data_IF_630428047272
#
_entry.id   IF_630428047272
#
_cell.length_a   1.000
_cell.length_b   1.000
_cell.length_c   1.000
_cell.angle_alpha   90.00
_cell.angle_beta   90.00
_cell.angle_gamma   90.00
#
_symmetry.space_group_name_H-M   'P 1'
#
loop_
_entity.id
_entity.type
_entity.pdbx_description
1 polymer ?
#
# COMPACT_ATOMS: atom_id res chain seq x y z
N UNK A 1 11.52 -22.59 1.40
CA UNK A 1 10.05 -22.33 1.03
C UNK A 1 10.29 -22.20 -0.90
N UNK A 2 10.34 -23.31 -1.43
CA UNK A 2 10.19 -23.38 -2.69
C UNK A 2 8.96 -22.50 -3.40
N UNK A 3 8.75 -22.88 -3.26
CA UNK A 3 6.42 -22.14 -3.62
C UNK A 3 6.03 -20.37 -2.78
N UNK A 4 7.00 -20.70 -2.05
CA UNK A 4 6.54 -19.11 -1.60
C UNK A 4 7.14 -17.97 -2.44
N UNK A 5 6.77 -16.69 -2.62
CA UNK A 5 7.49 -15.93 -3.42
C UNK A 5 6.97 -16.09 -5.25
N UNK A 6 6.83 -17.12 -5.64
CA UNK A 6 6.17 -17.19 -7.00
C UNK A 6 5.52 -16.43 -7.73
N UNK A 7 4.02 -15.99 -6.98
CA UNK A 7 3.25 -14.78 -7.51
C UNK A 7 3.73 -13.96 -8.26
N UNK A 8 4.36 -12.87 -8.26
CA UNK A 8 5.16 -12.26 -9.09
C UNK A 8 5.67 -12.82 -10.32
N UNK A 9 6.21 -13.58 -10.39
CA UNK A 9 6.88 -13.81 -11.36
C UNK A 9 5.92 -14.74 -12.00
N UNK A 10 5.00 -15.82 -11.61
CA UNK A 10 4.00 -16.35 -12.78
C UNK A 10 3.39 -15.56 -13.28
N UNK A 11 2.72 -14.60 -12.79
CA UNK A 11 1.68 -13.61 -13.13
C UNK A 11 2.68 -12.72 -13.86
N UNK A 12 3.84 -12.49 -14.24
CA UNK A 12 4.80 -11.60 -15.40
C UNK A 12 4.82 -13.04 -16.39
N UNK A 13 4.84 -14.32 -16.62
CA UNK A 13 4.72 -15.20 -17.43
C UNK A 13 3.96 -15.74 -17.64
N UNK A 14 2.36 -15.66 -17.05
CA UNK A 14 0.86 -15.59 -17.28
C UNK A 14 0.40 -14.76 -18.41
N UNK A 15 0.64 -13.41 -17.99
CA UNK A 15 0.80 -12.37 -18.98
C UNK A 15 0.94 -11.67 -20.39
N UNK A 16 2.90 -12.77 -20.23
CA UNK A 16 3.55 -12.61 -21.40
C UNK A 16 3.29 -13.58 -22.21
N UNK A 17 2.66 -15.06 -22.09
CA UNK A 17 1.71 -16.30 -22.80
C UNK A 17 0.44 -15.76 -23.12
N UNK A 18 -0.55 -14.72 -22.47
CA UNK A 18 -1.46 -14.32 -22.91
C UNK A 18 -0.99 -13.44 -24.29
N UNK A 19 -0.19 -12.73 -24.14
CA UNK A 19 0.12 -12.09 -25.39
C UNK A 19 0.52 -12.57 -26.19
N UNK A 20 1.54 -13.63 -26.30
CA UNK A 20 2.04 -14.83 -27.14
C UNK A 20 0.89 -15.19 -27.98
N UNK A 21 -0.59 -15.76 -27.27
CA UNK A 21 -1.53 -16.65 -27.88
C UNK A 21 -2.29 -15.58 -28.89
N UNK A 22 -2.65 -14.23 -28.05
CA UNK A 22 -2.92 -13.07 -29.38
C UNK A 22 -2.52 -13.07 -30.25
N UNK A 23 -0.77 -12.81 -30.49
CA UNK A 23 0.11 -12.55 -31.29
C UNK A 23 0.18 -13.39 -32.09
N UNK A 24 -0.28 -14.76 -31.70
CA UNK A 24 -0.23 -15.53 -32.96
C UNK A 24 -1.95 -16.30 -33.51
N UNK A 25 -2.19 -15.03 -33.11
CA UNK A 25 -4.01 -15.37 -33.90
C UNK A 25 -4.62 -16.90 -32.91
N UNK A 26 -4.11 -17.62 -31.85
CA UNK A 26 -5.04 -18.98 -31.20
C UNK A 26 -5.58 -17.95 -30.23
N UNK A 27 -5.63 -16.86 -29.61
CA UNK A 27 -7.01 -16.79 -29.12
C UNK A 27 -7.60 -15.01 -29.81
N UNK A 28 -8.69 -14.28 -29.19
CA UNK A 28 -8.89 -13.24 -29.41
C UNK A 28 -8.85 -12.23 -28.11
N UNK A 29 -8.04 -11.26 -28.33
CA UNK A 29 -7.85 -10.40 -27.50
C UNK A 29 -9.39 -9.81 -27.09
N UNK A 30 -9.50 -10.21 -25.81
CA UNK A 30 -10.94 -9.43 -25.17
C UNK A 30 -10.26 -8.38 -23.68
N UNK A 31 -9.40 -7.83 -23.81
CA UNK A 31 -8.80 -6.66 -22.99
C UNK A 31 -8.32 -7.75 -21.69
N UNK A 32 -8.84 -8.85 -21.88
CA UNK A 32 -8.59 -9.39 -19.94
C UNK A 32 -6.94 -9.30 -19.51
N UNK A 33 -7.27 -9.07 -18.49
CA UNK A 33 -5.92 -8.53 -17.63
C UNK A 33 -5.49 -9.59 -15.83
N UNK A 34 -4.22 -9.63 -16.14
CA UNK A 34 -3.48 -10.24 -15.18
C UNK A 34 -3.46 -9.53 -13.70
N UNK A 35 -4.04 -9.81 -12.72
CA UNK A 35 -3.64 -9.13 -10.98
C UNK A 35 -3.08 -10.19 -10.27
N UNK A 36 -2.25 -9.21 -9.91
CA UNK A 36 -1.40 -10.23 -8.77
C UNK A 36 -1.34 -9.08 -7.30
N UNK A 37 -1.95 -9.93 -6.61
CA UNK A 37 -2.05 -8.77 -5.27
C UNK A 37 -0.86 -9.52 -4.13
N UNK A 38 -0.12 -8.60 -4.02
CA UNK A 38 1.22 -8.93 -3.58
C UNK A 38 1.46 -8.28 -1.86
N UNK A 39 2.21 -8.68 -1.25
CA UNK A 39 2.89 -7.68 0.11
C UNK A 39 4.05 -7.50 -0.54
N UNK A 40 4.68 -5.91 0.65
CA UNK A 40 5.46 -5.53 0.50
C UNK A 40 6.59 -6.29 1.00
N UNK A 41 6.59 -7.44 2.04
CA UNK A 41 7.59 -7.91 2.53
C UNK A 41 7.73 -8.92 1.68
N UNK A 42 7.01 -9.31 0.62
CA UNK A 42 6.77 -10.32 -0.70
C UNK A 42 8.15 -9.90 -1.83
N UNK A 43 7.42 -8.44 -1.77
CA UNK A 43 8.24 -7.48 -2.82
C UNK A 43 9.94 -7.45 -2.85
N UNK A 44 9.80 -7.30 -1.25
CA UNK A 44 11.53 -7.10 -0.92
C UNK A 44 12.74 -8.30 -1.26
N UNK A 45 12.07 -9.43 -1.53
CA UNK A 45 12.88 -10.17 -2.11
C UNK A 45 13.43 -10.25 -3.59
N UNK A 46 14.64 -10.50 -3.76
CA UNK A 46 15.25 -10.68 -4.94
C UNK A 46 14.46 -11.39 -5.94
N UNK A 47 14.06 -12.54 -5.79
CA UNK A 47 12.97 -13.07 -6.69
C UNK A 47 11.96 -12.87 -7.22
N UNK A 48 11.49 -12.10 -6.43
CA UNK A 48 10.25 -11.18 -6.84
C UNK A 48 10.15 -9.89 -7.86
N UNK A 49 11.21 -9.11 -7.62
CA UNK A 49 11.49 -8.14 -8.48
C UNK A 49 12.81 -8.75 -9.45
N UNK A 50 12.96 -9.93 -9.59
CA UNK A 50 13.89 -10.47 -10.89
C UNK A 50 13.33 -10.37 -12.10
N UNK A 51 12.23 -10.37 -12.18
CA UNK A 51 11.46 -10.42 -13.95
C UNK A 51 10.63 -8.91 -14.16
N UNK A 52 10.60 -8.16 -13.29
CA UNK A 52 10.21 -6.85 -13.31
C UNK A 52 10.42 -6.11 -14.90
N UNK A 53 11.82 -5.99 -14.92
CA UNK A 53 12.46 -5.28 -15.93
C UNK A 53 11.72 -5.98 -17.31
N UNK A 54 11.56 -7.69 -17.32
CA UNK A 54 11.63 -8.25 -18.39
C UNK A 54 9.91 -7.91 -18.89
N UNK A 55 8.85 -7.68 -18.08
CA UNK A 55 7.62 -7.14 -17.98
C UNK A 55 7.76 -5.99 -18.93
N UNK A 56 8.39 -4.90 -18.51
CA UNK A 56 8.28 -3.75 -19.22
C UNK A 56 8.73 -3.72 -20.68
N UNK A 57 9.96 -4.35 -20.50
CA UNK A 57 10.49 -4.77 -21.88
C UNK A 57 9.72 -4.98 -23.21
N UNK A 58 8.89 -6.07 -22.53
CA UNK A 58 7.69 -6.72 -23.26
C UNK A 58 6.46 -6.08 -23.25
N UNK A 59 6.53 -4.22 -22.86
CA UNK A 59 5.08 -3.84 -22.67
C UNK A 59 3.54 -5.07 -22.12
N UNK A 60 3.97 -5.86 -21.09
CA UNK A 60 2.56 -6.38 -20.61
C UNK A 60 1.75 -5.10 -20.11
N UNK A 61 1.05 -4.55 -20.92
CA UNK A 61 -0.22 -3.85 -19.75
C UNK A 61 -1.44 -4.50 -19.74
N UNK A 62 -1.54 -5.64 -19.99
CA UNK A 62 -1.94 -6.23 -19.77
C UNK A 62 -1.68 -7.16 -18.67
N UNK A 63 -0.71 -6.68 -17.66
CA UNK A 63 -0.24 -7.13 -16.15
C UNK A 63 -0.59 -5.78 -15.10
N UNK A 64 -1.20 -6.28 -14.24
CA UNK A 64 -1.48 -5.22 -12.65
C UNK A 64 -1.12 -6.05 -11.75
N UNK A 65 0.02 -5.31 -10.81
CA UNK A 65 0.44 -5.83 -9.62
C UNK A 65 0.03 -5.21 -8.85
N UNK A 66 -0.58 -5.06 -7.64
CA UNK A 66 -1.13 -4.35 -6.62
C UNK A 66 -0.08 -4.94 -5.17
N UNK A 67 0.78 -4.17 -4.82
CA UNK A 67 0.82 -4.03 -3.33
C UNK A 67 0.44 -3.63 -2.16
N UNK A 68 0.33 -4.71 -1.23
CA UNK A 68 -0.41 -4.55 0.03
C UNK A 68 0.58 -3.85 0.88
N UNK A 69 0.97 -2.64 1.03
CA UNK A 69 2.01 -1.95 1.75
C UNK A 69 1.39 -1.45 3.46
N UNK A 70 1.63 -2.49 3.68
CA UNK A 70 1.38 -2.66 5.20
C UNK A 70 1.93 -2.23 6.21
N UNK A 71 3.45 -1.86 5.78
CA UNK A 71 5.01 -1.53 6.11
C UNK A 71 5.69 -2.66 6.78
N UNK A 72 5.02 -4.01 7.64
CA UNK A 72 5.47 -4.55 8.26
C UNK A 72 5.77 -5.99 7.39
N UNK A 73 6.82 -6.71 8.60
CA UNK A 73 7.23 -8.56 8.30
C UNK A 73 6.44 -8.80 9.59
N UNK A 74 6.70 -9.91 9.76
CA UNK A 74 6.52 -10.75 10.73
C UNK A 74 6.58 -10.14 12.29
N UNK A 75 7.92 -9.44 12.31
CA UNK A 75 8.59 -9.71 13.87
C UNK A 75 8.61 -7.67 13.73
N UNK A 76 8.75 -7.00 12.43
CA UNK A 76 8.78 -5.77 12.80
C UNK A 76 8.70 -5.19 11.46
N UNK A 77 8.82 -3.15 11.24
CA UNK A 77 8.52 -2.70 10.01
C UNK A 77 9.40 -3.76 8.76
N UNK A 78 9.11 -3.59 7.74
CA UNK A 78 9.86 -4.09 6.48
C UNK A 78 11.23 -3.16 6.20
N UNK A 79 11.11 -2.01 6.54
CA UNK A 79 12.40 -1.11 6.90
C UNK A 79 12.09 0.01 8.06
N UNK A 80 12.92 -0.25 9.28
CA UNK A 80 12.91 0.38 10.05
C UNK A 80 13.02 1.94 10.19
N UNK A 81 14.22 2.09 9.31
CA UNK A 81 15.08 3.39 9.45
C UNK A 81 14.71 4.00 8.38
N UNK A 82 14.03 3.14 7.63
CA UNK A 82 13.94 3.33 5.50
C UNK A 82 12.32 3.82 5.21
N UNK A 83 11.74 3.81 4.01
CA UNK A 83 10.67 4.13 3.30
C UNK A 83 10.37 2.91 2.33
N UNK A 84 9.98 2.03 2.66
CA UNK A 84 9.46 0.67 1.05
C UNK A 84 8.65 1.02 0.22
N UNK A 85 7.78 2.23 0.45
CA UNK A 85 7.02 2.50 -0.62
C UNK A 85 7.64 3.46 -1.56
N UNK A 86 8.94 4.07 -0.85
CA UNK A 86 9.64 4.69 -1.97
C UNK A 86 10.82 3.96 -2.49
N UNK A 87 10.89 3.24 -1.88
CA UNK A 87 12.08 2.40 -2.41
C UNK A 87 11.16 1.20 -3.86
N UNK A 88 10.41 0.93 -3.45
CA UNK A 88 9.47 -0.09 -4.57
C UNK A 88 9.15 0.89 -5.52
N UNK A 89 8.29 1.84 -5.85
CA UNK A 89 8.17 3.37 -6.51
C UNK A 89 9.42 3.54 -7.45
N UNK A 90 10.69 3.97 -6.38
CA UNK A 90 11.57 3.81 -7.98
C UNK A 90 12.31 2.68 -8.55
N UNK A 91 12.37 1.39 -7.51
CA UNK A 91 12.59 0.43 -8.69
C UNK A 91 11.53 0.28 -9.66
N UNK A 92 10.37 0.28 -9.47
CA UNK A 92 9.43 0.17 -10.61
C UNK A 92 9.47 0.93 -11.97
N UNK A 93 9.32 2.40 -11.42
CA UNK A 93 9.98 3.57 -12.27
C UNK A 93 10.88 3.03 -12.76
N UNK A 94 12.01 2.60 -12.29
CA UNK A 94 13.32 2.18 -12.76
C UNK A 94 13.00 1.30 -14.21
N UNK A 95 12.41 0.25 -13.53
CA UNK A 95 12.27 -1.11 -14.27
C UNK A 95 11.26 -0.29 -16.12
N UNK A 96 10.49 1.00 -15.79
CA UNK A 96 9.54 0.98 -16.77
C UNK A 96 8.05 0.83 -16.45
N UNK A 97 7.92 0.67 -15.59
CA UNK A 97 6.34 0.13 -14.79
C UNK A 97 5.69 1.46 -14.97
N UNK A 98 4.32 1.50 -15.25
CA UNK A 98 3.35 2.60 -14.63
C UNK A 98 3.48 2.15 -13.09
N UNK A 99 3.22 3.50 -12.24
CA UNK A 99 3.55 3.62 -10.65
C UNK A 99 2.13 4.53 -10.52
N UNK A 100 0.83 3.90 -9.62
CA UNK A 100 0.10 4.44 -9.26
C UNK A 100 0.25 3.91 -7.51
N UNK A 101 0.07 5.33 -6.87
CA UNK A 101 0.07 5.45 -5.45
C UNK A 101 -0.67 5.41 -4.74
N UNK A 102 -1.57 4.76 -3.68
CA UNK A 102 -2.88 5.27 -3.03
C UNK A 102 -2.03 5.05 -1.35
N UNK A 103 -1.64 6.11 -0.91
CA UNK A 103 -1.40 6.53 0.39
C UNK A 103 -1.41 6.94 1.42
N UNK A 104 -2.82 7.80 0.88
CA UNK A 104 -3.72 8.26 1.96
C UNK A 104 -5.33 8.63 1.62
N UNK A 105 -6.52 8.24 2.49
CA UNK A 105 -7.35 7.82 2.31
C UNK A 105 -7.96 9.74 2.06
N UNK A 106 -9.38 9.83 1.73
CA UNK A 106 -10.37 10.74 1.39
C UNK A 106 -10.31 11.68 2.33
N UNK A 107 -10.12 11.50 3.72
CA UNK A 107 -9.75 12.64 5.20
C UNK A 107 -9.10 12.98 5.07
N UNK A 108 -7.69 12.88 4.15
CA UNK A 108 -6.49 13.56 4.21
C UNK A 108 -6.71 14.60 3.32
N UNK A 109 -8.02 14.41 2.42
CA UNK A 109 -7.77 16.02 0.74
C UNK A 109 -7.63 16.68 1.55
N UNK A 110 -8.89 17.96 2.43
CA UNK A 110 -8.84 18.59 3.31
C UNK A 110 -7.31 19.23 3.30
N UNK A 111 -6.84 18.44 4.15
CA UNK A 111 -5.41 19.05 5.45
C UNK A 111 -4.49 19.25 3.94
N UNK A 112 -4.19 18.02 3.22
CA UNK A 112 -3.28 18.38 1.37
C UNK A 112 -3.68 19.72 1.16
N UNK A 113 -4.78 20.45 1.20
CA UNK A 113 -5.03 21.04 -0.17
C UNK A 113 -4.88 22.34 0.56
N UNK A 114 -4.77 22.39 2.27
CA UNK A 114 -4.74 23.36 2.71
C UNK A 114 -3.29 23.20 3.18
N UNK A 115 -2.36 22.79 3.16
CA UNK A 115 -1.22 22.83 3.22
C UNK A 115 0.00 23.49 2.45
N UNK A 116 -0.11 25.16 2.36
CA UNK A 116 0.29 25.98 1.78
C UNK A 116 1.46 26.09 1.90
N UNK A 117 2.29 25.65 3.11
CA UNK A 117 3.54 25.82 3.43
C UNK A 117 4.28 24.57 3.02
N UNK A 118 3.52 23.30 2.94
CA UNK A 118 4.36 22.09 2.49
C UNK A 118 4.91 21.67 3.38
N UNK A 119 4.82 22.33 5.03
CA UNK A 119 5.04 21.43 5.92
C UNK A 119 4.39 19.92 6.25
N UNK A 120 2.86 19.74 5.52
CA UNK A 120 2.49 18.56 5.87
C UNK A 120 3.40 17.63 4.97
N UNK A 121 3.20 17.92 3.40
CA UNK A 121 4.41 16.80 2.88
C UNK A 121 5.52 16.65 3.51
N UNK A 122 6.26 17.91 4.25
CA UNK A 122 7.98 17.93 4.65
C UNK A 122 7.60 16.40 5.61
N UNK A 123 6.57 16.56 6.45
CA UNK A 123 6.26 15.49 7.85
C UNK A 123 6.27 14.43 7.44
N UNK A 124 5.30 13.73 5.83
CA UNK A 124 5.13 12.58 5.53
C UNK A 124 6.26 11.99 4.81
N UNK A 125 7.16 13.69 4.32
CA UNK A 125 8.45 12.58 4.01
C UNK A 125 9.67 12.37 4.51
N UNK A 126 9.50 12.74 5.82
CA UNK A 126 10.67 12.44 6.43
C UNK A 126 10.33 11.35 7.57
N UNK A 127 9.23 11.18 8.47
CA UNK A 127 8.33 10.20 8.47
C UNK A 127 8.85 8.65 7.82
N UNK A 128 9.70 8.06 8.93
CA UNK A 128 10.29 6.24 8.70
C UNK A 128 9.27 5.63 8.76
N UNK A 129 9.31 4.28 8.05
CA UNK A 129 7.98 3.27 8.59
C UNK A 129 7.76 2.70 9.78
N UNK A 130 8.92 2.76 10.42
CA UNK A 130 8.82 1.94 12.07
C UNK A 130 8.06 3.02 12.40
N UNK A 131 8.22 4.88 12.16
CA UNK A 131 7.14 5.45 13.23
C UNK A 131 6.33 5.67 12.58
N UNK A 132 5.67 5.56 11.29
CA UNK A 132 4.09 4.83 11.05
C UNK A 132 3.51 3.88 11.97
N UNK A 133 4.21 2.79 11.63
CA UNK A 133 4.13 1.39 12.92
C UNK A 133 3.26 2.13 14.18
N UNK A 134 4.90 2.91 15.03
CA UNK A 134 4.28 3.31 16.05
C UNK A 134 2.95 4.14 16.10
N UNK A 135 2.67 4.78 15.14
CA UNK A 135 1.55 6.04 15.10
C UNK A 135 0.19 4.83 15.66
N UNK A 136 0.13 4.06 14.97
CA UNK A 136 -0.86 3.24 14.47
C UNK A 136 -1.36 1.95 15.37
N UNK A 137 0.23 1.88 16.12
CA UNK A 137 -0.04 0.96 17.59
C UNK A 137 -0.21 2.00 18.95
N UNK A 138 -0.89 3.17 18.57
CA UNK A 138 -1.26 4.04 19.34
C UNK A 138 -2.29 5.08 19.33
N UNK A 139 -2.50 6.03 19.49
CA UNK A 139 -3.71 6.82 19.55
C UNK A 139 -3.51 7.74 18.48
N UNK A 140 -4.90 8.52 18.53
CA UNK A 140 -4.65 10.28 18.01
C UNK A 140 -3.97 11.47 18.75
N UNK A 141 -3.81 11.19 20.60
CA UNK A 141 -3.28 12.68 20.89
C UNK A 141 -1.65 11.68 20.62
N UNK A 142 -1.12 10.83 20.38
CA UNK A 142 0.01 10.35 20.44
C UNK A 142 0.46 10.77 18.34
N UNK A 143 -0.26 10.83 17.98
CA UNK A 143 -0.22 11.20 16.72
C UNK A 143 -0.20 12.93 16.27
N UNK A 144 -1.01 13.34 17.22
CA UNK A 144 -0.82 15.04 17.42
C UNK A 144 0.01 15.55 17.64
N UNK A 145 0.72 14.79 18.91
CA UNK A 145 2.21 14.73 19.24
C UNK A 145 3.52 14.66 18.42
N UNK A 146 3.63 13.49 18.08
CA UNK A 146 4.84 12.83 17.06
C UNK A 146 4.89 13.43 15.77
N UNK A 147 3.52 13.17 15.45
CA UNK A 147 3.61 13.56 13.82
C UNK A 147 3.65 15.26 13.39
N UNK A 148 2.18 15.70 14.11
CA UNK A 148 2.06 17.21 13.50
C UNK A 148 2.64 17.94 14.29
N UNK A 149 3.11 17.70 15.49
CA UNK A 149 3.96 18.09 16.32
C UNK A 149 5.29 18.48 16.26
N UNK A 150 5.73 17.97 14.84
CA UNK A 150 7.00 18.45 14.12
C UNK A 150 7.14 19.68 14.04
N UNK A 151 6.25 20.33 12.85
CA UNK A 151 6.35 21.73 13.12
C UNK A 151 5.17 22.52 13.22
N UNK A 152 5.30 23.84 14.06
CA UNK A 152 4.01 24.58 14.28
C UNK A 152 3.00 24.83 13.30
N UNK A 153 3.62 24.74 11.84
CA UNK A 153 2.71 24.85 10.80
C UNK A 153 1.71 24.03 10.84
N UNK A 154 1.93 22.76 10.58
CA UNK A 154 1.02 20.91 10.85
C UNK A 154 0.40 21.22 12.20
N UNK A 155 0.89 21.80 13.19
CA UNK A 155 0.43 22.07 14.48
C UNK A 155 -1.38 22.94 14.44
N UNK A 156 -1.25 23.63 13.79
CA UNK A 156 -2.22 24.72 13.13
C UNK A 156 -2.82 24.37 12.55
N UNK A 157 -2.51 23.48 11.26
CA UNK A 157 -3.42 23.09 10.34
C UNK A 157 -4.35 21.95 11.13
N UNK A 158 -4.32 21.27 12.15
CA UNK A 158 -4.96 20.35 12.87
C UNK A 158 -6.06 21.09 14.10
N UNK A 159 -5.68 22.40 14.42
CA UNK A 159 -5.81 23.18 15.73
C UNK A 159 -7.72 22.99 15.95
N UNK A 160 -8.43 22.91 15.25
CA UNK A 160 -9.68 22.26 14.90
C UNK A 160 -9.78 20.87 15.05
N UNK A 161 -9.27 20.03 15.04
CA UNK A 161 -9.59 18.39 15.10
C UNK A 161 -9.28 18.35 16.38
N UNK A 162 -10.17 17.15 16.49
CA UNK A 162 -10.14 16.22 18.10
C UNK A 162 -9.30 15.09 17.74
N UNK A 163 -8.88 14.94 18.97
CA UNK A 163 -7.51 13.42 18.34
C UNK A 163 -8.34 12.13 18.35
N UNK A 164 -9.68 11.92 18.20
CA UNK A 164 -10.40 11.24 17.63
C UNK A 164 -10.63 11.55 15.94
N UNK A 165 -10.47 12.65 15.36
CA UNK A 165 -10.96 13.19 14.22
C UNK A 165 -9.15 12.62 13.44
N UNK A 166 -8.27 13.04 13.83
CA UNK A 166 -6.83 12.85 13.85
C UNK A 166 -7.08 10.89 13.58
N UNK A 167 -7.11 10.28 14.87
CA UNK A 167 -7.28 9.05 14.24
C UNK A 167 -8.04 8.46 13.24
N UNK A 168 -9.24 8.83 12.81
CA UNK A 168 -9.76 8.91 11.28
C UNK A 168 -8.85 9.11 10.44
N UNK A 169 -7.85 9.41 10.35
CA UNK A 169 -7.21 10.19 8.92
C UNK A 169 -6.44 8.41 8.67
N UNK A 170 -7.52 7.70 8.01
CA UNK A 170 -6.97 6.50 7.30
C UNK A 170 -6.04 6.56 6.12
N UNK A 171 -5.09 5.06 5.71
CA UNK A 171 -4.47 4.78 4.80
C UNK A 171 -5.55 4.63 3.59
N UNK A 172 -5.05 5.30 2.49
CA UNK A 172 -5.48 4.65 1.09
C UNK A 172 -5.81 3.84 0.65
N UNK A 173 -4.99 2.37 1.27
CA UNK A 173 -5.64 1.46 0.67
C UNK A 173 -6.91 0.48 1.52
N UNK A 174 -7.29 1.83 2.62
CA UNK A 174 -8.54 1.15 3.12
C UNK A 174 -9.58 2.41 3.16
N UNK A 175 -9.32 3.33 1.68
CA UNK A 175 -10.20 4.13 1.26
C UNK A 175 -10.96 3.47 -0.49
N UNK A 176 -12.48 2.65 -0.18
CA UNK A 176 -12.44 2.25 -1.26
C UNK A 176 -12.63 2.99 -2.53
N UNK A 177 -12.98 4.49 -2.48
CA UNK A 177 -13.10 5.48 -3.56
C UNK A 177 -11.63 5.47 -4.44
N UNK A 178 -10.75 5.65 -3.11
CA UNK A 178 -9.17 5.93 -3.92
C UNK A 178 -8.80 4.26 -4.57
N UNK A 179 -9.58 3.68 -3.95
CA UNK A 179 -8.46 2.00 -4.57
C UNK A 179 -9.46 1.86 -5.64
N UNK A 180 -10.40 2.27 -5.90
CA UNK A 180 -11.32 2.35 -7.21
C UNK A 180 -10.72 3.10 -8.10
N UNK A 181 -10.38 4.32 -7.87
CA UNK A 181 -9.72 5.17 -8.89
C UNK A 181 -8.59 4.41 -9.68
N UNK A 182 -8.00 3.65 -9.04
CA UNK A 182 -6.68 3.47 -8.94
C UNK A 182 -6.29 2.06 -9.63
N UNK A 183 -7.39 1.50 -9.52
CA UNK A 183 -8.05 0.28 -10.34
C UNK A 183 -8.43 0.14 -11.45
N UNK A 184 -9.80 1.44 -11.59
CA UNK A 184 -10.20 1.62 -13.01
C UNK A 184 -8.95 2.97 -13.50
N UNK A 185 -8.03 2.93 -13.62
CA UNK A 185 -6.67 4.10 -14.16
C UNK A 185 -5.75 2.46 -14.33
N UNK A 186 -5.80 1.64 -13.38
CA UNK A 186 -4.26 0.84 -13.90
C UNK A 186 -4.90 0.10 -14.92
N UNK A 187 -6.39 0.07 -14.86
CA UNK A 187 -7.18 -1.52 -15.93
C UNK A 187 -7.01 -0.57 -17.83
N UNK A 188 -6.90 0.71 -17.46
CA UNK A 188 -6.97 1.86 -18.85
C UNK A 188 -5.58 1.63 -18.90
N UNK A 189 -4.44 1.31 -18.74
CA UNK A 189 -3.22 1.82 -18.71
C UNK A 189 -3.15 1.07 -20.37
N UNK A 190 -2.13 1.34 -21.22
CA UNK A 190 -1.57 1.14 -22.25
C UNK A 190 0.24 1.24 -22.63
N UNK A 191 0.65 0.27 -22.96
CA UNK A 191 2.24 0.25 -23.25
C UNK A 191 3.00 -0.10 -22.63
N UNK A 192 2.07 -0.49 -20.93
CA UNK A 192 3.62 -0.70 -20.40
C UNK A 192 2.45 -1.57 -18.96
N UNK A 193 3.38 -2.37 -18.44
CA UNK A 193 2.56 -2.57 -17.17
C UNK A 193 2.48 -1.77 -15.65
N UNK A 194 1.28 -2.17 -15.06
CA UNK A 194 1.08 -1.46 -13.89
C UNK A 194 1.23 -1.84 -12.64
N UNK A 195 2.12 -0.65 -11.51
CA UNK A 195 1.55 -1.29 -10.28
C UNK A 195 1.24 -0.42 -9.58
N UNK A 196 0.18 -1.11 -8.32
CA UNK A 196 -0.49 -0.21 -7.47
C UNK A 196 0.50 -0.77 -6.48
N UNK A 197 0.56 0.62 -5.94
CA UNK A 197 1.58 0.75 -4.68
C UNK A 197 0.13 1.52 -3.13
N UNK A 198 -0.27 0.37 -2.91
CA UNK A 198 -1.46 0.80 -1.61
C UNK A 198 -1.08 0.39 -0.62
N UNK A 199 -0.72 1.84 0.37
CA UNK A 199 -0.70 1.90 1.80
C UNK A 199 -2.02 1.36 2.48
N UNK A 200 -1.57 0.79 3.54
CA UNK A 200 -2.73 -0.26 4.32
C UNK A 200 -1.81 -0.03 6.00
N UNK A 201 -2.72 -0.89 6.67
CA UNK A 201 -2.47 -1.58 8.29
C UNK A 201 -2.77 -2.35 8.39
N UNK A 202 -1.36 -3.26 8.70
CA UNK A 202 -1.87 -4.67 9.17
C UNK A 202 -3.01 -5.17 10.31
N UNK A 203 -3.44 -6.45 10.14
CA UNK A 203 -4.45 -6.10 11.49
C UNK A 203 -5.94 -5.51 11.30
N UNK A 204 -6.51 -4.66 10.16
CA UNK A 204 -6.90 -3.49 9.63
C UNK A 204 -8.22 -4.27 9.80
N UNK A 205 -9.18 -3.25 11.54
CA UNK A 205 -10.51 -3.71 11.74
C UNK A 205 -10.37 -4.92 12.85
N UNK A 206 -9.27 -5.59 13.49
CA UNK A 206 -8.78 -6.23 14.63
C UNK A 206 -8.91 -5.50 15.61
N UNK A 207 -9.08 -4.10 15.70
CA UNK A 207 -8.38 -3.56 16.77
C UNK A 207 -7.60 -3.40 17.58
N UNK A 208 -7.55 -2.77 19.15
CA UNK A 208 -6.30 -2.83 19.53
C UNK A 208 -5.41 -4.11 19.77
N UNK A 209 -5.41 -5.30 19.89
CA UNK A 209 -4.98 -6.53 19.83
C UNK A 209 -4.39 -7.08 18.49
N UNK A 210 -4.65 -6.27 17.07
CA UNK A 210 -4.28 -6.42 16.29
C UNK A 210 -3.72 -5.25 14.75
N UNK A 211 -4.40 -4.31 15.46
CA UNK A 211 -3.95 -3.12 14.32
C UNK A 211 -2.60 -2.81 14.90
N UNK A 212 -1.83 -3.41 13.67
CA UNK A 212 -0.30 -2.40 13.64
C UNK A 212 0.66 -3.07 14.78
N UNK A 213 0.45 -3.99 15.26
CA UNK A 213 0.91 -5.39 16.23
C UNK A 213 1.65 -6.14 15.33
N UNK A 214 2.76 -6.46 16.34
CA UNK A 214 3.65 -7.50 15.10
C UNK A 214 3.15 -9.01 15.59
N UNK A 215 2.39 -8.99 16.38
CA UNK A 215 2.12 -10.14 17.04
C UNK A 215 0.64 -10.96 16.57
N UNK A 216 0.35 -9.92 15.49
CA UNK A 216 -0.89 -10.39 14.46
C UNK A 216 -0.97 -11.70 13.84
N UNK A 217 -0.02 -11.70 13.16
CA UNK A 217 0.45 -12.63 12.47
C UNK A 217 0.66 -13.92 12.78
N UNK A 218 0.29 -13.91 14.55
CA UNK A 218 0.57 -15.23 14.72
C UNK A 218 -0.37 -15.72 16.29
N UNK A 219 -1.58 -14.67 15.78
CA UNK A 219 -3.03 -14.00 16.44
C UNK A 219 -3.52 -15.73 16.51
N UNK A 220 -3.91 -16.49 17.45
CA UNK A 220 -4.83 -17.88 17.71
C UNK A 220 -6.11 -17.60 17.92
N UNK A 221 -6.49 -16.61 18.91
CA UNK A 221 -7.61 -16.15 19.04
C UNK A 221 -7.66 -14.33 19.61
N UNK A 222 -8.98 -14.36 19.25
CA UNK A 222 -9.45 -13.04 19.88
C UNK A 222 -10.34 -12.96 20.93
N UNK A 223 -9.90 -12.33 21.51
CA UNK A 223 -10.59 -11.98 23.41
C UNK A 223 -12.38 -11.38 22.57
N UNK A 224 -12.82 -11.02 23.57
CA UNK A 224 -14.27 -10.59 23.55
C UNK A 224 -14.49 -9.24 23.28
N UNK A 225 -13.74 -8.31 23.38
CA UNK A 225 -13.54 -6.90 22.92
C UNK A 225 -12.49 -6.84 21.53
N UNK A 226 -12.02 -8.04 20.75
CA UNK A 226 -11.17 -8.10 19.60
C UNK A 226 -12.46 -8.79 18.82
N UNK A 227 -13.87 -9.44 19.31
CA UNK A 227 -14.71 -10.86 18.52
C UNK A 227 -15.47 -9.09 18.61
N UNK A 228 -15.42 -7.98 19.28
CA UNK A 228 -16.91 -7.34 19.34
C UNK A 228 -16.57 -6.09 18.49
N UNK A 229 -15.04 -5.50 17.49
CA UNK A 229 -14.61 -5.04 17.13
C UNK A 229 -14.59 -5.53 15.43
N UNK A 230 -14.52 -6.89 15.30
CA UNK A 230 -14.28 -7.77 14.47
C UNK A 230 -15.89 -7.48 13.52
N UNK A 231 -17.19 -8.16 14.84
CA UNK A 231 -18.34 -8.06 14.44
C UNK A 231 -18.96 -6.79 14.05
N UNK A 232 -18.85 -5.64 14.67
CA UNK A 232 -19.26 -4.44 14.32
C UNK A 232 -18.39 -3.86 13.30
N UNK A 233 -17.36 -3.96 12.68
CA UNK A 233 -16.44 -3.79 10.98
C UNK A 233 -17.55 -4.61 10.41
N UNK A 234 -18.01 -5.51 10.43
CA UNK A 234 -18.56 -6.62 9.02
C UNK A 234 -19.70 -6.71 8.81
N UNK A 235 -20.16 -6.30 10.10
CA UNK A 235 -22.22 -6.51 10.15
C UNK A 235 -22.81 -4.68 10.04
#
# INVERSE_FOLDING_TARGET
DVYKRQGPMLAIYQARYMKYLINRGLIKDEGRKVWAFLGDGEMDEPESLGAIGLAAREKLDNLIFVINCNLQRLDGPVRGNGKIIQELEGIFRGAGWNVIKVIWGSYWDPLLANDKTGHLIKVMNETVDGEYQAMKARDGAYVREKFFGKYPETKELISSLSDKDIWRLNRGGHDPHKVFAAYDKASKNIGSPTVVIAKTIKGYGMGKSGESVNTTHQTKKLDIDDLMSVSYTHL
#
